data_IF_107768098859
#
_entry.id   IF_107768098859
#
_cell.length_a   1.000
_cell.length_b   1.000
_cell.length_c   1.000
_cell.angle_alpha   90.00
_cell.angle_beta   90.00
_cell.angle_gamma   90.00
#
_symmetry.space_group_name_H-M   'P 1'
#
loop_
_entity.id
_entity.type
_entity.pdbx_description
1 polymer ?
#
# COMPACT_ATOMS: atom_id res chain seq x y z
N UNK A 1 -92.80 28.11 17.02
CA UNK A 1 -90.96 28.27 17.34
C UNK A 1 -90.42 27.02 16.57
N UNK A 2 -91.23 25.50 16.48
CA UNK A 2 -90.50 24.45 16.04
C UNK A 2 -90.18 25.05 14.21
N UNK A 3 -91.00 25.90 13.55
CA UNK A 3 -90.31 26.20 12.10
C UNK A 3 -89.48 27.07 11.94
N UNK A 4 -88.39 27.77 13.26
CA UNK A 4 -87.88 28.53 13.05
C UNK A 4 -86.79 28.11 13.81
N UNK A 5 -86.97 26.73 14.55
CA UNK A 5 -85.16 25.70 14.94
C UNK A 5 -85.52 24.99 13.58
N UNK A 6 -86.58 24.07 12.82
CA UNK A 6 -85.79 23.24 11.52
C UNK A 6 -85.38 24.08 10.91
N UNK A 7 -85.50 25.28 10.32
CA UNK A 7 -85.22 26.11 9.16
C UNK A 7 -83.42 26.52 9.93
N UNK A 8 -83.04 26.93 11.07
CA UNK A 8 -82.02 26.56 11.39
C UNK A 8 -81.28 25.67 11.33
N UNK A 9 -81.37 24.76 11.62
CA UNK A 9 -80.87 22.99 11.67
C UNK A 9 -81.00 22.83 10.17
N UNK A 10 -81.71 23.03 9.20
CA UNK A 10 -81.64 22.87 7.72
C UNK A 10 -80.27 23.79 7.10
N UNK A 11 -80.42 24.87 7.58
CA UNK A 11 -79.30 25.97 7.46
C UNK A 11 -77.96 25.86 7.46
N UNK A 12 -78.04 24.97 8.95
CA UNK A 12 -76.53 24.61 9.52
C UNK A 12 -76.33 23.42 8.81
N UNK A 13 -77.36 22.71 8.17
CA UNK A 13 -76.57 21.67 7.61
C UNK A 13 -76.36 21.86 6.17
N UNK A 14 -77.16 22.58 5.27
CA UNK A 14 -76.41 23.20 4.16
C UNK A 14 -75.12 23.64 3.78
N UNK A 15 -74.87 24.91 5.53
CA UNK A 15 -73.06 25.24 5.74
C UNK A 15 -72.26 23.92 5.72
N UNK A 16 -72.77 23.03 6.75
CA UNK A 16 -71.67 22.15 6.82
C UNK A 16 -71.29 21.19 5.52
N UNK A 17 -72.41 20.72 4.96
CA UNK A 17 -72.34 19.95 3.59
C UNK A 17 -71.48 20.65 2.45
N UNK A 18 -71.15 21.85 2.42
CA UNK A 18 -70.62 22.96 1.32
C UNK A 18 -69.35 23.10 2.18
N UNK A 19 -68.91 23.56 3.42
CA UNK A 19 -67.77 24.02 3.42
C UNK A 19 -66.75 22.92 4.20
N UNK A 20 -67.17 21.79 4.19
CA UNK A 20 -66.51 20.68 4.43
C UNK A 20 -65.36 20.19 3.60
N UNK A 21 -65.84 19.98 2.27
CA UNK A 21 -64.58 20.19 0.81
C UNK A 21 -64.22 21.24 0.77
N UNK A 22 -64.35 22.36 0.63
CA UNK A 22 -63.37 23.76 0.26
C UNK A 22 -62.65 23.53 0.83
N UNK A 23 -62.50 23.62 2.31
CA UNK A 23 -61.14 23.62 2.91
C UNK A 23 -59.80 22.42 2.21
N UNK A 24 -60.04 21.58 1.52
CA UNK A 24 -58.98 20.12 1.03
C UNK A 24 -58.41 20.90 -0.08
N UNK A 25 -59.09 21.67 -0.71
CA UNK A 25 -58.26 22.19 -2.16
C UNK A 25 -57.45 22.60 -2.90
N UNK A 26 -56.68 23.56 -1.14
CA UNK A 26 -55.68 24.57 -1.18
C UNK A 26 -54.48 24.53 -0.05
N UNK A 27 -54.06 23.46 -0.24
CA UNK A 27 -52.12 23.82 0.65
C UNK A 27 -51.18 22.72 0.11
N UNK A 28 -50.36 22.98 -0.42
CA UNK A 28 -49.43 21.61 -0.92
C UNK A 28 -48.33 21.62 0.40
N UNK A 29 -48.55 21.57 1.07
CA UNK A 29 -47.70 20.99 2.57
C UNK A 29 -48.37 19.84 3.09
N UNK A 30 -47.69 18.70 3.71
CA UNK A 30 -48.13 17.43 4.13
C UNK A 30 -48.48 18.00 5.96
N UNK A 31 -49.91 18.14 6.25
CA UNK A 31 -50.71 18.62 6.79
C UNK A 31 -49.88 18.24 8.63
N UNK A 32 -49.68 19.19 9.38
CA UNK A 32 -48.85 19.02 10.41
C UNK A 32 -49.62 17.77 11.31
N UNK A 33 -48.93 16.24 12.31
CA UNK A 33 -49.63 15.85 12.69
C UNK A 33 -50.04 16.36 13.93
N UNK A 34 -50.12 17.42 14.39
CA UNK A 34 -50.52 18.36 15.72
C UNK A 34 -51.79 18.90 15.35
N UNK A 35 -51.24 19.31 14.28
CA UNK A 35 -52.82 20.36 13.72
C UNK A 35 -54.23 19.24 13.17
N UNK A 36 -53.43 17.76 12.28
CA UNK A 36 -54.44 17.44 12.26
C UNK A 36 -55.24 16.23 13.41
N UNK A 37 -54.59 16.09 15.07
CA UNK A 37 -54.45 15.79 15.94
C UNK A 37 -55.79 17.08 16.55
N UNK A 38 -55.63 18.47 16.20
CA UNK A 38 -56.60 19.61 16.80
C UNK A 38 -57.58 19.72 16.09
N UNK A 39 -57.91 19.07 14.68
CA UNK A 39 -58.90 18.68 13.90
C UNK A 39 -59.72 17.72 14.40
N UNK A 40 -59.08 16.47 14.83
CA UNK A 40 -60.25 15.36 15.69
C UNK A 40 -60.77 15.52 16.91
N UNK A 41 -59.99 16.65 17.36
CA UNK A 41 -60.44 16.82 18.70
C UNK A 41 -61.75 18.13 18.26
N UNK A 42 -61.62 18.87 17.55
CA UNK A 42 -62.92 19.95 17.35
C UNK A 42 -63.97 19.06 17.02
N UNK A 43 -63.60 18.02 16.03
CA UNK A 43 -64.43 17.19 15.15
C UNK A 43 -65.50 16.28 15.98
N UNK A 44 -64.96 15.84 17.30
CA UNK A 44 -65.51 14.83 18.60
C UNK A 44 -66.23 16.32 19.59
N UNK A 45 -65.69 17.13 19.62
CA UNK A 45 -66.44 18.64 20.56
C UNK A 45 -68.02 18.49 19.51
N UNK A 46 -67.63 18.57 18.46
CA UNK A 46 -68.73 18.71 17.54
C UNK A 46 -69.88 17.90 17.68
N UNK A 47 -69.21 16.70 17.13
CA UNK A 47 -70.10 15.91 17.36
C UNK A 47 -70.93 15.73 18.91
N UNK A 48 -70.55 15.97 19.82
CA UNK A 48 -70.73 15.51 21.26
C UNK A 48 -72.01 17.05 21.39
N UNK A 49 -71.93 18.35 21.07
CA UNK A 49 -72.59 18.75 20.92
C UNK A 49 -73.69 18.76 19.96
N UNK A 50 -73.96 18.02 19.10
CA UNK A 50 -75.05 17.54 18.06
C UNK A 50 -75.80 16.55 18.77
N UNK A 51 -75.48 15.72 19.54
CA UNK A 51 -75.85 14.59 20.66
C UNK A 51 -76.46 15.17 21.55
N UNK A 52 -75.98 16.14 22.13
CA UNK A 52 -76.67 16.90 23.28
C UNK A 52 -77.94 17.65 22.62
N UNK A 53 -78.17 18.32 21.70
CA UNK A 53 -78.88 18.71 21.13
C UNK A 53 -79.99 18.16 20.72
N UNK A 54 -79.78 17.00 19.74
CA UNK A 54 -80.44 15.85 19.67
C UNK A 54 -81.45 14.96 20.94
N UNK A 55 -80.77 15.17 21.38
CA UNK A 55 -81.34 14.24 23.14
C UNK A 55 -82.70 15.56 23.88
N UNK A 56 -82.47 16.51 23.31
CA UNK A 56 -83.05 17.38 23.81
C UNK A 56 -84.54 17.85 23.19
N UNK A 57 -83.85 17.86 22.00
CA UNK A 57 -85.10 18.27 20.97
C UNK A 57 -85.95 16.37 20.81
N UNK A 58 -85.55 15.08 21.08
CA UNK A 58 -86.01 14.12 21.44
C UNK A 58 -86.94 14.32 22.54
N UNK A 59 -86.40 14.85 23.87
CA UNK A 59 -87.11 15.22 25.24
C UNK A 59 -88.27 15.93 25.05
N UNK A 60 -88.24 17.25 24.08
CA UNK A 60 -88.96 18.40 23.84
C UNK A 60 -90.31 17.38 22.87
N UNK A 61 -89.88 16.59 21.89
CA UNK A 61 -90.81 15.61 21.17
C UNK A 61 -91.74 14.36 21.73
N UNK A 62 -90.93 14.06 22.65
CA UNK A 62 -91.92 13.38 24.35
C UNK A 62 -92.70 14.30 24.86
N UNK A 63 -91.92 15.03 25.18
CA UNK A 63 -92.94 16.12 26.36
C UNK A 63 -94.15 16.55 25.88
N UNK A 64 -93.84 17.11 24.30
CA UNK A 64 -95.12 17.58 23.70
C UNK A 64 -96.12 16.36 23.21
N UNK A 65 -95.78 15.60 22.66
CA UNK A 65 -96.23 14.21 22.81
C UNK A 65 -97.13 13.68 23.88
N UNK A 66 -96.69 13.91 25.08
CA UNK A 66 -97.52 13.78 26.80
C UNK A 66 -98.50 15.40 27.37
N UNK A 67 -97.95 16.11 26.92
CA UNK A 67 -98.78 17.21 26.67
C UNK A 67 -99.95 17.17 25.76
N UNK A 68 -99.82 16.87 24.49
CA UNK A 68 -101.36 16.53 23.86
C UNK A 68 -102.53 15.52 23.67
N UNK A 69 -101.53 14.24 24.65
CA UNK A 69 -102.16 13.39 25.29
C UNK A 69 -103.51 13.93 26.66
N UNK A 70 -102.36 14.92 27.64
CA UNK A 70 -103.12 15.11 28.53
C UNK A 70 -104.26 16.09 28.31
N UNK A 71 -103.69 16.67 27.27
CA UNK A 71 -105.07 18.20 26.93
C UNK A 71 -105.75 17.14 26.14
N UNK A 72 -105.92 16.02 25.36
CA UNK A 72 -107.18 14.94 24.92
C UNK A 72 -107.56 14.46 25.64
N UNK A 73 -106.78 14.02 27.21
CA UNK A 73 -107.99 13.73 28.27
C UNK A 73 -108.54 15.03 28.79
N UNK A 74 -107.89 16.04 29.10
CA UNK A 74 -108.43 17.12 29.96
C UNK A 74 -110.00 17.76 29.11
N UNK A 75 -109.76 17.88 27.77
CA UNK A 75 -110.65 17.49 26.60
C UNK A 75 -111.94 16.55 26.63
N UNK A 76 -111.37 15.89 27.09
CA UNK A 76 -112.47 14.48 26.78
C UNK A 76 -113.66 14.48 28.56
N UNK A 77 -112.48 15.09 29.57
CA UNK A 77 -112.55 15.59 30.68
C UNK A 77 -113.99 16.48 30.70
N UNK A 78 -113.70 17.44 30.05
CA UNK A 78 -114.61 18.32 29.89
C UNK A 78 -115.66 18.54 29.49
N UNK A 79 -115.59 17.89 28.42
CA UNK A 79 -116.65 17.58 27.34
C UNK A 79 -117.97 16.44 28.08
N UNK A 80 -117.89 16.08 29.16
CA UNK A 80 -118.67 15.28 29.82
C UNK A 80 -119.53 16.08 30.18
N UNK A 81 -118.63 17.06 30.89
CA UNK A 81 -119.52 18.16 31.71
C UNK A 81 -120.74 19.34 30.48
N UNK A 82 -120.28 19.35 29.55
CA UNK A 82 -121.23 20.61 28.10
C UNK A 82 -122.03 20.30 27.50
N UNK A 83 -123.38 19.29 27.71
CA UNK A 83 -124.24 19.22 27.16
C UNK A 83 -125.22 20.25 26.66
N UNK A 84 -124.58 21.60 27.00
CA UNK A 84 -125.97 22.02 26.02
C UNK A 84 -125.48 23.76 25.31
N UNK A 85 -123.74 23.50 24.97
CA UNK A 85 -123.14 24.49 24.27
C UNK A 85 -122.97 23.30 22.66
N UNK A 86 -123.43 22.74 21.89
CA UNK A 86 -123.34 21.69 20.80
C UNK A 86 -122.45 21.90 19.65
N UNK A 87 -122.37 23.48 19.14
CA UNK A 87 -121.85 23.96 17.78
C UNK A 87 -120.14 23.97 17.99
N UNK A 88 -120.04 24.97 18.41
CA UNK A 88 -118.77 25.57 18.54
C UNK A 88 -118.01 24.58 19.21
N UNK A 89 -118.51 23.91 20.49
CA UNK A 89 -117.17 22.63 21.03
C UNK A 89 -117.18 21.32 19.73
N UNK A 90 -117.64 20.88 19.28
CA UNK A 90 -118.09 19.90 18.56
C UNK A 90 -117.04 20.34 17.36
N UNK A 91 -117.05 21.69 16.62
CA UNK A 91 -115.85 21.86 15.85
C UNK A 91 -114.76 21.60 15.86
N UNK A 92 -114.42 22.72 17.68
CA UNK A 92 -113.26 22.54 17.90
C UNK A 92 -112.29 21.36 18.68
N UNK A 93 -113.68 20.74 18.96
CA UNK A 93 -113.10 18.85 19.23
C UNK A 93 -112.20 18.24 17.76
N UNK A 94 -113.31 18.55 16.89
CA UNK A 94 -112.41 18.10 15.55
C UNK A 94 -111.64 18.87 15.31
N UNK A 95 -111.31 20.22 14.93
CA UNK A 95 -110.22 20.78 15.02
C UNK A 95 -109.19 20.27 16.03
N UNK A 96 -109.66 20.00 16.99
CA UNK A 96 -107.94 19.49 18.36
C UNK A 96 -107.58 18.32 17.31
N UNK A 97 -108.66 17.49 17.32
CA UNK A 97 -108.37 15.99 16.59
C UNK A 97 -107.31 15.92 15.51
N UNK A 98 -107.43 17.02 14.60
CA UNK A 98 -107.04 17.20 13.51
C UNK A 98 -105.74 17.58 13.61
N UNK A 99 -105.47 18.26 14.57
CA UNK A 99 -104.19 19.74 14.87
C UNK A 99 -103.42 18.31 15.74
N UNK A 100 -103.53 17.46 16.79
CA UNK A 100 -103.01 15.98 17.58
C UNK A 100 -103.02 15.15 16.53
N UNK A 101 -103.51 14.99 14.99
CA UNK A 101 -102.90 13.72 13.93
C UNK A 101 -102.41 14.42 13.25
N UNK A 102 -102.07 15.88 13.01
CA UNK A 102 -101.01 16.04 12.75
C UNK A 102 -99.61 16.68 13.10
N UNK A 103 -100.01 16.46 14.64
CA UNK A 103 -98.91 16.87 15.44
C UNK A 103 -98.00 15.26 15.76
N UNK A 104 -98.62 14.13 15.46
CA UNK A 104 -98.15 12.94 15.49
C UNK A 104 -97.55 12.23 14.69
N UNK A 105 -98.33 13.18 13.53
CA UNK A 105 -97.71 12.78 12.50
C UNK A 105 -95.70 12.96 11.88
N UNK A 106 -95.84 14.68 12.44
CA UNK A 106 -94.69 15.10 12.47
C UNK A 106 -94.00 14.82 13.32
N UNK A 107 -94.51 14.19 14.77
CA UNK A 107 -93.32 13.85 15.42
C UNK A 107 -92.70 12.56 15.19
N UNK A 108 -93.35 12.36 14.25
CA UNK A 108 -93.05 10.33 13.68
C UNK A 108 -91.66 10.86 12.29
N UNK A 109 -92.76 11.32 11.86
CA UNK A 109 -91.06 11.79 10.51
C UNK A 109 -89.75 12.44 11.15
N UNK A 110 -90.16 13.42 12.12
CA UNK A 110 -89.18 14.16 12.70
C UNK A 110 -87.94 12.93 13.65
N UNK A 111 -88.53 11.80 14.35
CA UNK A 111 -87.80 10.43 14.72
C UNK A 111 -87.60 10.12 13.98
N UNK A 112 -88.20 9.72 12.74
CA UNK A 112 -87.30 9.09 11.28
C UNK A 112 -85.98 10.01 11.17
N UNK A 113 -86.01 11.18 10.88
CA UNK A 113 -84.75 12.07 10.75
C UNK A 113 -84.00 12.06 11.62
N UNK A 114 -84.32 11.83 12.84
CA UNK A 114 -83.21 11.79 14.26
C UNK A 114 -82.56 10.34 14.01
N UNK A 115 -83.03 9.14 14.12
CA UNK A 115 -82.72 8.14 13.77
C UNK A 115 -81.76 7.95 12.71
N UNK A 116 -81.87 8.66 11.39
CA UNK A 116 -81.03 8.76 10.58
C UNK A 116 -79.70 9.52 10.36
N UNK A 117 -80.34 10.40 11.35
CA UNK A 117 -79.21 11.01 11.93
C UNK A 117 -77.68 10.64 12.70
N UNK A 118 -78.55 10.03 13.74
CA UNK A 118 -78.05 8.93 14.67
C UNK A 118 -76.74 7.83 14.30
N UNK A 119 -77.37 6.94 13.50
CA UNK A 119 -76.71 5.96 12.66
C UNK A 119 -75.93 6.99 11.45
N UNK A 120 -75.65 7.79 11.34
CA UNK A 120 -74.63 8.67 10.19
C UNK A 120 -73.57 8.93 11.19
N UNK A 121 -73.97 9.60 12.20
CA UNK A 121 -72.84 9.68 14.02
C UNK A 121 -72.36 8.45 13.89
N UNK A 122 -72.91 7.81 13.76
CA UNK A 122 -72.11 6.06 14.56
C UNK A 122 -71.57 5.44 13.55
N UNK A 123 -72.05 5.46 12.24
CA UNK A 123 -70.72 5.25 10.97
C UNK A 123 -69.64 6.33 11.24
N UNK A 124 -69.72 7.47 11.62
CA UNK A 124 -68.37 8.46 11.28
C UNK A 124 -67.75 8.34 12.87
N UNK A 125 -67.83 7.72 14.39
CA UNK A 125 -66.83 7.84 15.19
C UNK A 125 -66.43 6.28 14.84
N UNK A 126 -67.00 5.53 14.15
CA UNK A 126 -66.24 4.46 13.60
C UNK A 126 -65.01 4.58 12.68
N UNK A 127 -65.43 5.37 11.76
CA UNK A 127 -64.00 5.90 10.78
C UNK A 127 -63.23 7.01 11.64
N UNK A 128 -63.17 7.36 12.85
CA UNK A 128 -62.62 8.46 13.69
C UNK A 128 -61.75 7.69 14.18
N UNK A 129 -62.69 6.64 14.92
CA UNK A 129 -61.77 5.68 15.97
C UNK A 129 -60.51 4.86 14.67
N UNK A 130 -61.16 4.46 13.48
CA UNK A 130 -60.09 3.74 12.86
C UNK A 130 -58.58 4.77 12.27
N UNK A 131 -59.70 6.13 12.35
CA UNK A 131 -58.10 7.21 11.87
C UNK A 131 -57.48 7.57 12.95
N UNK A 132 -58.20 7.36 14.11
CA UNK A 132 -57.15 7.75 15.44
C UNK A 132 -56.42 6.29 15.68
N UNK A 133 -56.32 5.21 15.00
CA UNK A 133 -55.89 4.01 15.39
C UNK A 133 -54.63 4.05 13.85
N UNK A 134 -54.82 4.18 13.21
CA UNK A 134 -53.53 4.26 12.08
C UNK A 134 -52.67 5.66 12.46
N UNK A 135 -53.31 6.79 12.68
CA UNK A 135 -52.59 7.83 12.93
C UNK A 135 -51.49 7.38 14.53
N UNK A 136 -51.68 6.70 15.20
CA UNK A 136 -50.73 6.03 16.19
C UNK A 136 -49.83 5.17 15.80
N UNK A 137 -50.08 4.37 14.59
CA UNK A 137 -49.49 3.68 14.36
C UNK A 137 -48.11 4.39 13.68
N UNK A 138 -48.91 5.16 12.39
CA UNK A 138 -47.53 5.97 12.24
C UNK A 138 -46.54 7.12 12.97
N UNK A 139 -47.68 7.41 14.51
CA UNK A 139 -46.19 8.11 14.94
C UNK A 139 -45.64 6.89 15.65
N UNK A 140 -45.65 5.69 15.99
CA UNK A 140 -45.27 4.71 16.56
C UNK A 140 -43.76 4.79 15.62
N UNK A 141 -44.53 4.47 14.40
CA UNK A 141 -43.56 4.00 12.67
C UNK A 141 -42.41 5.42 12.92
N UNK A 142 -42.97 6.75 13.32
CA UNK A 142 -42.11 7.34 12.76
C UNK A 142 -41.12 8.02 14.19
N UNK A 143 -41.51 7.48 15.48
CA UNK A 143 -40.57 7.55 16.35
C UNK A 143 -39.64 6.19 16.44
N UNK A 144 -39.48 5.31 15.98
CA UNK A 144 -38.79 3.99 16.11
C UNK A 144 -37.94 4.70 14.06
N UNK A 145 -37.81 5.24 13.47
CA UNK A 145 -37.39 5.48 12.13
C UNK A 145 -36.35 6.73 12.70
N UNK A 146 -37.26 7.63 13.39
CA UNK A 146 -36.00 8.84 14.18
C UNK A 146 -34.98 8.40 14.87
N UNK A 147 -35.32 7.13 15.92
CA UNK A 147 -34.34 6.28 16.35
C UNK A 147 -33.51 5.64 15.77
N UNK A 148 -33.58 5.46 14.79
CA UNK A 148 -32.84 4.74 13.42
C UNK A 148 -31.83 5.54 13.15
N UNK A 149 -32.69 6.42 12.62
CA UNK A 149 -31.65 7.95 12.06
C UNK A 149 -30.75 8.39 12.63
N UNK A 150 -30.81 8.31 14.05
CA UNK A 150 -30.38 9.05 15.35
C UNK A 150 -29.03 7.91 15.06
N UNK A 151 -29.52 6.49 15.01
CA UNK A 151 -28.24 5.57 15.00
C UNK A 151 -27.73 5.18 14.16
N UNK A 152 -27.58 5.67 12.72
CA UNK A 152 -27.08 5.63 11.74
C UNK A 152 -26.08 6.99 11.46
N UNK A 153 -26.32 8.08 11.97
CA UNK A 153 -26.20 9.30 12.25
C UNK A 153 -24.61 8.91 13.28
N UNK A 154 -24.77 8.41 14.60
CA UNK A 154 -23.83 7.76 15.20
C UNK A 154 -22.62 7.16 14.55
N UNK A 155 -23.15 5.93 13.47
CA UNK A 155 -22.31 5.14 12.82
C UNK A 155 -21.28 6.03 11.70
N UNK A 156 -22.15 6.81 11.06
CA UNK A 156 -21.53 7.83 9.74
C UNK A 156 -20.46 8.46 10.77
N UNK A 157 -20.88 9.29 11.82
CA UNK A 157 -19.36 9.87 12.21
C UNK A 157 -18.28 8.75 12.54
N UNK A 158 -18.44 8.07 12.89
CA UNK A 158 -17.51 7.05 13.56
C UNK A 158 -17.36 6.65 12.12
N UNK A 159 -17.46 5.74 11.18
CA UNK A 159 -17.36 5.97 9.92
C UNK A 159 -16.17 7.26 9.41
N UNK A 160 -16.76 8.15 9.38
CA UNK A 160 -15.99 9.40 9.08
C UNK A 160 -14.42 9.14 9.85
N UNK A 161 -14.48 8.89 10.80
CA UNK A 161 -13.19 9.44 12.08
C UNK A 161 -11.86 8.31 11.38
N UNK A 162 -12.68 7.13 11.63
CA UNK A 162 -12.12 5.73 11.16
C UNK A 162 -11.66 6.20 9.83
N UNK A 163 -12.44 6.93 8.56
CA UNK A 163 -11.68 7.17 7.54
C UNK A 163 -10.77 7.97 7.61
N UNK A 164 -10.84 9.20 7.80
CA UNK A 164 -10.13 10.29 8.50
C UNK A 164 -8.41 9.55 8.93
N UNK A 165 -8.83 8.52 9.93
CA UNK A 165 -7.28 8.26 10.29
C UNK A 165 -6.62 7.19 9.57
N UNK A 166 -7.68 6.45 8.67
CA UNK A 166 -7.27 5.44 8.06
C UNK A 166 -6.09 6.29 6.79
N UNK A 167 -6.93 7.23 6.94
CA UNK A 167 -6.23 8.29 5.55
C UNK A 167 -4.87 8.95 6.04
N UNK A 168 -4.73 8.82 7.57
CA UNK A 168 -3.62 9.79 7.96
C UNK A 168 -2.41 9.04 7.90
N UNK A 169 -2.95 7.93 8.03
CA UNK A 169 -2.08 6.30 8.01
C UNK A 169 -0.95 6.10 6.76
N UNK A 170 -2.48 6.44 5.67
CA UNK A 170 -1.89 6.23 4.44
C UNK A 170 -0.55 7.27 3.67
N UNK A 171 -1.39 8.55 4.48
CA UNK A 171 -0.33 9.87 3.96
C UNK A 171 1.10 9.58 4.91
N UNK A 172 0.87 9.01 5.63
CA UNK A 172 2.58 8.73 6.97
C UNK A 172 3.24 7.77 5.91
N UNK A 173 2.50 6.12 5.78
CA UNK A 173 3.48 5.77 4.87
C UNK A 173 4.02 5.77 3.37
N UNK A 174 3.11 6.80 3.00
CA UNK A 174 3.51 7.26 1.38
C UNK A 174 5.00 8.05 1.83
N UNK A 175 4.71 9.21 2.95
CA UNK A 175 5.91 10.06 3.18
C UNK A 175 6.89 9.16 3.45
N UNK A 176 7.05 7.75 4.50
CA UNK A 176 7.92 7.14 4.41
C UNK A 176 8.77 6.58 3.38
N UNK A 177 7.85 5.82 2.14
CA UNK A 177 8.16 5.29 1.07
C UNK A 177 9.18 6.33 0.21
N UNK A 178 8.66 8.06 -0.02
CA UNK A 178 8.98 8.92 -0.29
C UNK A 178 10.65 8.90 0.07
N UNK A 179 10.62 9.55 1.17
CA UNK A 179 12.13 9.30 1.79
C UNK A 179 12.84 8.31 1.45
N UNK A 180 12.92 6.83 1.54
CA UNK A 180 13.33 5.42 0.58
C UNK A 180 13.28 5.81 -0.55
N UNK A 181 12.55 6.17 -1.56
CA UNK A 181 12.78 6.64 -2.72
C UNK A 181 14.47 7.62 -3.02
N UNK A 182 14.09 8.98 -2.38
CA UNK A 182 14.91 9.63 -2.32
C UNK A 182 16.26 9.30 -1.86
N UNK A 183 16.76 8.47 -0.73
CA UNK A 183 17.93 7.81 -0.60
C UNK A 183 18.23 6.40 -1.30
N UNK A 184 17.41 6.24 -1.92
CA UNK A 184 17.86 5.16 -2.69
C UNK A 184 18.58 5.77 -4.23
N UNK A 185 17.76 6.69 -4.50
CA UNK A 185 18.24 7.84 -5.95
C UNK A 185 19.52 8.07 -5.52
N UNK A 186 19.61 8.75 -4.36
CA UNK A 186 20.90 9.10 -4.15
C UNK A 186 21.91 8.15 -3.95
N UNK A 187 21.78 7.10 -3.53
CA UNK A 187 22.60 5.45 -3.67
C UNK A 187 23.34 5.32 -5.72
N UNK A 188 21.94 5.78 -5.63
CA UNK A 188 22.12 4.98 -7.05
C UNK A 188 23.29 6.22 -7.77
N UNK A 189 22.74 7.23 -7.62
CA UNK A 189 23.76 7.83 -8.06
C UNK A 189 25.32 7.98 -8.05
N UNK A 190 25.33 7.73 -6.80
CA UNK A 190 26.78 7.82 -6.13
C UNK A 190 27.43 6.75 -7.08
N UNK A 191 26.66 5.54 -6.74
CA UNK A 191 27.60 4.66 -7.25
C UNK A 191 27.61 4.61 -8.86
N UNK A 192 26.82 5.29 -9.56
CA UNK A 192 27.44 5.20 -10.65
C UNK A 192 28.24 5.83 -11.26
N UNK A 193 28.52 7.31 -10.33
CA UNK A 193 29.40 8.32 -9.89
C UNK A 193 31.14 6.99 -9.87
N UNK A 194 31.17 6.20 -9.00
CA UNK A 194 32.10 5.24 -8.18
C UNK A 194 32.06 4.40 -9.62
N UNK A 195 31.11 3.86 -10.08
CA UNK A 195 31.59 2.69 -11.46
C UNK A 195 32.28 3.78 -12.69
N UNK A 196 31.36 4.72 -13.12
CA UNK A 196 32.53 5.81 -13.91
C UNK A 196 34.11 6.07 -13.93
N UNK A 197 34.65 6.40 -11.91
CA UNK A 197 35.82 6.30 -11.99
C UNK A 197 36.63 5.03 -11.96
N UNK A 198 35.63 4.18 -11.54
CA UNK A 198 36.31 2.50 -11.55
C UNK A 198 36.97 2.22 -13.25
N UNK A 199 35.66 2.43 -14.04
CA UNK A 199 36.28 1.96 -15.23
C UNK A 199 37.16 2.90 -15.93
N UNK A 200 37.34 4.56 -15.35
CA UNK A 200 38.73 5.07 -15.65
C UNK A 200 39.94 4.75 -15.41
N UNK A 201 39.83 3.78 -14.45
CA UNK A 201 41.12 3.64 -13.57
C UNK A 201 41.28 2.77 -14.19
N UNK A 202 40.48 1.66 -14.68
CA UNK A 202 40.57 0.51 -14.95
C UNK A 202 41.34 0.80 -16.80
N UNK A 203 40.99 1.49 -17.36
CA UNK A 203 41.54 2.09 -18.69
C UNK A 203 42.78 2.68 -18.82
N UNK A 204 42.98 3.45 -17.90
CA UNK A 204 44.33 4.06 -17.41
C UNK A 204 45.50 2.85 -16.82
N UNK A 205 44.84 2.39 -16.09
CA UNK A 205 45.89 0.84 -15.70
C UNK A 205 45.91 -0.09 -17.17
N UNK A 206 44.86 -0.15 -17.42
CA UNK A 206 44.95 -1.35 -19.14
C UNK A 206 46.03 -0.25 -20.16
N UNK A 207 46.30 1.08 -19.89
CA UNK A 207 46.86 1.54 -20.78
C UNK A 207 48.45 1.49 -20.14
N UNK A 208 48.86 1.81 -18.80
CA UNK A 208 50.41 1.77 -18.21
C UNK A 208 50.64 0.10 -18.55
N UNK A 209 49.72 -0.44 -18.26
CA UNK A 209 50.28 -2.55 -18.83
C UNK A 209 50.44 -2.65 -20.03
N UNK A 210 49.90 -2.25 -21.18
CA UNK A 210 50.28 -1.86 -22.67
C UNK A 210 51.43 -1.30 -22.88
N UNK A 211 51.80 0.24 -21.92
CA UNK A 211 53.14 0.56 -22.01
C UNK A 211 54.12 -0.04 -21.57
N UNK A 212 53.59 -0.58 -20.31
CA UNK A 212 55.51 -1.48 -19.77
C UNK A 212 55.39 -3.04 -20.71
N UNK A 213 54.20 -3.50 -21.38
CA UNK A 213 54.50 -4.45 -22.28
C UNK A 213 55.56 -3.95 -23.01
N UNK A 214 55.43 -3.06 -23.89
CA UNK A 214 56.06 -2.47 -25.33
C UNK A 214 57.46 -2.38 -24.71
N UNK A 215 57.87 -1.45 -23.64
CA UNK A 215 58.78 -0.90 -22.97
C UNK A 215 59.72 -2.73 -22.82
N UNK A 216 59.14 -3.80 -22.55
CA UNK A 216 59.53 -5.06 -21.92
C UNK A 216 59.47 -5.73 -23.10
N UNK A 217 59.11 -5.24 -24.32
CA UNK A 217 59.45 -5.85 -25.72
C UNK A 217 60.95 -5.44 -26.31
N UNK A 218 60.59 -3.87 -26.34
CA UNK A 218 61.84 -3.20 -26.94
C UNK A 218 63.26 -3.75 -26.19
N UNK A 219 63.19 -3.85 -24.70
CA UNK A 219 64.28 -4.43 -23.51
C UNK A 219 64.56 -5.78 -24.21
N UNK A 220 63.71 -6.36 -24.18
CA UNK A 220 63.61 -7.88 -24.63
C UNK A 220 64.54 -7.71 -26.25
N UNK A 221 64.18 -6.96 -27.23
CA UNK A 221 64.79 -6.77 -28.25
C UNK A 221 66.24 -6.76 -28.31
N UNK A 222 66.74 -5.53 -27.34
CA UNK A 222 67.68 -4.89 -27.66
C UNK A 222 68.95 -5.95 -26.69
N UNK A 223 68.27 -6.77 -25.60
CA UNK A 223 68.95 -8.26 -25.29
C UNK A 223 69.49 -9.11 -25.90
N UNK A 224 68.26 -8.97 -26.80
CA UNK A 224 68.65 -10.24 -28.22
C UNK A 224 69.88 -9.54 -28.51
N UNK A 225 69.90 -8.15 -29.49
CA UNK A 225 70.78 -8.27 -29.99
C UNK A 225 72.37 -8.14 -29.85
N UNK A 226 72.25 -7.75 -28.11
CA UNK A 226 73.46 -7.76 -27.55
C UNK A 226 73.66 -8.85 -27.02
N UNK A 227 73.44 -10.08 -27.08
CA UNK A 227 73.38 -11.63 -26.85
C UNK A 227 73.96 -11.83 -28.20
N UNK A 228 73.34 -11.94 -29.79
CA UNK A 228 73.92 -12.33 -30.95
C UNK A 228 75.26 -11.43 -31.02
N UNK A 229 75.40 -9.92 -30.76
CA UNK A 229 76.75 -9.74 -31.15
C UNK A 229 77.74 -10.17 -30.18
N UNK A 230 77.14 -10.42 -28.57
CA UNK A 230 78.02 -11.02 -27.77
C UNK A 230 78.49 -12.33 -28.02
N UNK A 231 77.90 -13.57 -28.56
CA UNK A 231 77.93 -14.61 -29.19
C UNK A 231 79.15 -14.77 -30.21
N UNK A 232 78.67 -13.71 -31.37
CA UNK A 232 79.42 -13.82 -32.68
C UNK A 232 81.08 -13.32 -32.39
N UNK A 233 80.85 -12.63 -31.09
CA UNK A 233 82.66 -12.15 -30.41
C UNK A 233 82.97 -12.98 -29.56
N UNK A 234 82.34 -14.13 -29.56
CA UNK A 234 83.13 -15.44 -28.56
C UNK A 234 83.91 -16.07 -29.44
N UNK A 235 82.42 -16.79 -30.44
CA UNK A 235 82.89 -17.33 -31.94
C UNK A 235 84.38 -17.16 -32.37
N UNK A 236 84.01 -15.68 -32.88
CA UNK A 236 85.66 -15.48 -33.28
C UNK A 236 86.55 -15.53 -32.80
N UNK A 237 86.82 -15.32 -31.27
CA UNK A 237 87.50 -15.26 -30.52
C UNK A 237 88.41 -16.42 -29.90
N UNK A 238 87.57 -17.26 -30.18
CA UNK A 238 87.62 -19.10 -30.16
C UNK A 238 88.12 -19.43 -31.39
N UNK A 239 88.04 -18.88 -32.62
CA UNK A 239 88.61 -19.13 -33.79
C UNK A 239 90.15 -18.77 -33.84
N UNK A 240 90.14 -17.22 -33.40
CA UNK A 240 91.56 -17.01 -33.24
C UNK A 240 92.43 -17.77 -32.14
N UNK A 241 91.53 -18.41 -31.10
CA UNK A 241 92.57 -18.73 -30.26
C UNK A 241 92.91 -20.84 -30.84
N UNK A 242 92.10 -21.14 -31.33
CA UNK A 242 91.86 -22.53 -32.25
C UNK A 242 93.19 -22.51 -33.24
N UNK A 243 93.45 -20.93 -34.15
CA UNK A 243 94.48 -20.82 -34.90
C UNK A 243 95.61 -20.76 -34.34
N UNK A 244 95.45 -19.83 -32.91
CA UNK A 244 97.12 -19.84 -32.25
C UNK A 244 97.39 -21.37 -31.58
N UNK A 245 96.27 -21.69 -30.88
CA UNK A 245 96.76 -23.29 -30.45
C UNK A 245 96.92 -24.16 -31.77
N UNK A 246 96.60 -24.19 -33.20
CA UNK A 246 97.13 -24.98 -33.99
C UNK A 246 98.73 -24.59 -34.44
N UNK A 247 98.71 -23.17 -34.39
CA UNK A 247 100.07 -22.51 -34.67
C UNK A 247 100.91 -23.26 -33.38
N UNK A 248 100.30 -23.24 -32.21
CA UNK A 248 101.39 -24.14 -31.11
C UNK A 248 101.89 -25.06 -31.05
N UNK A 249 100.83 -26.25 -31.47
CA UNK A 249 100.74 -27.48 -32.24
C UNK A 249 102.11 -28.05 -33.32
N UNK A 250 102.40 -26.81 -34.23
CA UNK A 250 102.81 -27.08 -35.08
C UNK A 250 104.69 -26.45 -34.96
N UNK A 251 104.66 -25.71 -33.63
CA UNK A 251 106.31 -25.15 -33.22
C UNK A 251 106.50 -26.15 -31.98
N UNK A 252 105.96 -27.38 -31.54
CA UNK A 252 106.41 -28.42 -30.25
C UNK A 252 107.20 -29.41 -31.01
N UNK A 253 108.03 -29.01 -31.76
CA UNK A 253 109.45 -29.77 -31.86
C UNK A 253 109.97 -30.77 -30.85
N UNK A 254 109.33 -32.58 -31.94
CA UNK A 254 109.82 -33.11 -30.70
C UNK A 254 111.38 -33.34 -30.61
N UNK A 255 111.88 -33.58 -29.23
CA UNK A 255 113.48 -33.55 -28.91
C UNK A 255 113.36 -35.07 -28.68
N UNK A 256 114.67 -35.98 -29.79
CA UNK A 256 114.93 -37.05 -29.92
C UNK A 256 116.09 -36.96 -29.14
N UNK A 257 116.45 -37.81 -28.29
CA UNK A 257 117.67 -37.48 -27.17
C UNK A 257 118.85 -38.99 -28.63
N UNK A 258 119.89 -38.58 -28.16
CA UNK A 258 121.20 -39.06 -28.87
C UNK A 258 121.58 -40.39 -28.71
N UNK A 259 122.04 -41.67 -28.87
CA UNK A 259 122.51 -42.90 -28.36
C UNK A 259 123.54 -42.54 -27.19
N UNK A 260 123.37 -43.32 -26.12
CA UNK A 260 124.24 -43.19 -24.82
C UNK A 260 124.18 -42.15 -24.28
N UNK A 261 123.75 -41.55 -24.30
CA UNK A 261 122.74 -40.71 -22.50
C UNK A 261 121.46 -40.83 -22.17
N UNK A 262 120.93 -41.05 -21.09
CA UNK A 262 119.67 -41.11 -20.49
C UNK A 262 119.35 -40.04 -20.28
N UNK A 263 117.73 -39.17 -19.88
CA UNK A 263 117.16 -38.51 -19.30
C UNK A 263 117.14 -37.94 -17.86
N UNK A 264 117.41 -37.65 -17.04
CA UNK A 264 117.09 -37.84 -15.68
C UNK A 264 116.18 -36.66 -14.94
N UNK A 265 115.48 -36.52 -14.40
CA UNK A 265 114.42 -35.81 -14.26
C UNK A 265 114.78 -35.48 -12.86
N UNK A 266 114.89 -33.75 -12.53
CA UNK A 266 115.66 -33.40 -11.30
C UNK A 266 114.54 -32.99 -10.10
N UNK A 267 115.27 -33.65 -9.27
CA UNK A 267 113.85 -33.53 -7.79
C UNK A 267 114.06 -32.52 -7.03
N UNK A 268 113.54 -32.07 -6.17
CA UNK A 268 113.72 -30.96 -5.76
C UNK A 268 114.53 -31.40 -4.16
N UNK A 269 115.69 -30.82 -4.41
CA UNK A 269 116.94 -30.76 -3.42
C UNK A 269 118.33 -31.10 -4.33
N UNK A 270 118.13 -31.68 -5.59
CA UNK A 270 119.29 -31.87 -6.41
C UNK A 270 120.05 -30.64 -6.78
N UNK A 271 121.18 -30.80 -7.01
CA UNK A 271 122.15 -30.25 -7.54
C UNK A 271 122.86 -30.74 -8.63
N UNK A 272 123.81 -30.24 -9.73
CA UNK A 272 124.48 -31.04 -10.82
C UNK A 272 125.53 -31.36 -9.57
N UNK A 273 126.06 -31.28 -8.77
CA UNK A 273 127.57 -32.17 -7.68
C UNK A 273 126.52 -33.43 -7.30
N UNK A 274 125.79 -33.13 -6.87
CA UNK A 274 124.38 -34.48 -6.00
C UNK A 274 124.09 -35.32 -6.84
N UNK A 275 123.46 -35.11 -7.84
CA UNK A 275 123.80 -35.29 -9.31
C UNK A 275 124.52 -36.29 -9.89
N UNK A 276 125.33 -36.08 -10.39
CA UNK A 276 127.04 -36.48 -10.59
C UNK A 276 127.34 -37.41 -9.46
N UNK A 277 127.09 -37.14 -8.43
CA UNK A 277 127.60 -38.16 -6.95
C UNK A 277 126.65 -39.47 -6.53
N UNK A 278 125.29 -39.44 -7.54
CA UNK A 278 124.58 -40.74 -7.13
C UNK A 278 125.70 -42.03 -8.08
N UNK A 279 125.13 -42.71 -6.92
CA UNK A 279 126.00 -44.50 -7.40
C UNK A 279 125.47 -44.75 -8.47
N UNK A 280 124.10 -44.23 -9.23
CA UNK A 280 123.85 -44.87 -10.92
C UNK A 280 124.29 -43.32 -12.02
N UNK A 281 124.94 -43.31 -11.59
CA UNK A 281 125.40 -41.81 -12.60
C UNK A 281 126.78 -41.78 -12.53
N UNK A 282 127.68 -40.92 -11.93
CA UNK A 282 129.14 -41.21 -11.82
C UNK A 282 129.89 -41.75 -10.70
N UNK A 283 129.07 -41.93 -9.70
CA UNK A 283 129.33 -42.20 -8.28
C UNK A 283 131.23 -41.05 -7.87
N UNK A 284 130.77 -39.78 -8.35
CA UNK A 284 131.72 -39.36 -8.22
C UNK A 284 131.28 -37.76 -8.62
N UNK A 285 131.16 -36.96 -7.20
CA UNK A 285 130.19 -35.58 -7.55
C UNK A 285 131.27 -34.33 -7.66
N UNK A 286 132.71 -34.89 -8.42
CA UNK A 286 133.72 -33.78 -9.10
C UNK A 286 133.31 -33.97 -10.44
N UNK A 287 132.73 -34.75 -10.80
CA UNK A 287 132.46 -34.79 -12.58
C UNK A 287 130.52 -34.08 -13.17
N UNK A 288 130.13 -33.30 -11.98
CA UNK A 288 129.24 -32.69 -12.33
C UNK A 288 129.20 -31.70 -13.69
N UNK A 289 130.26 -31.20 -13.61
CA UNK A 289 130.61 -30.17 -15.12
C UNK A 289 130.36 -31.17 -16.16
N UNK A 290 130.24 -32.53 -16.39
CA UNK A 290 130.15 -33.12 -17.66
C UNK A 290 128.70 -33.45 -17.99
N UNK A 291 127.70 -33.31 -16.93
CA UNK A 291 126.33 -32.88 -16.94
C UNK A 291 126.13 -31.38 -16.92
N UNK A 292 126.87 -30.67 -16.71
CA UNK A 292 126.74 -28.90 -17.16
C UNK A 292 126.74 -29.17 -18.99
N UNK A 293 127.92 -29.42 -19.19
CA UNK A 293 128.15 -29.73 -20.54
C UNK A 293 127.24 -29.83 -21.19
N UNK A 294 126.91 -31.09 -21.16
CA UNK A 294 125.60 -31.39 -22.22
C UNK A 294 124.41 -31.07 -22.16
N UNK A 295 124.49 -30.47 -21.19
CA UNK A 295 123.08 -29.45 -20.88
C UNK A 295 123.18 -28.16 -20.82
N UNK A 296 123.98 -27.44 -21.83
CA UNK A 296 124.43 -25.79 -22.00
C UNK A 296 123.16 -25.32 -22.75
N UNK A 297 122.22 -25.83 -23.12
CA UNK A 297 121.65 -25.17 -24.08
C UNK A 297 120.56 -25.66 -23.30
N UNK A 298 120.01 -25.76 -22.22
CA UNK A 298 118.96 -25.69 -20.97
C UNK A 298 119.70 -25.26 -19.77
N UNK A 299 120.53 -25.12 -18.83
CA UNK A 299 121.49 -24.81 -17.36
C UNK A 299 121.88 -23.80 -18.29
N UNK A 300 121.20 -22.18 -18.15
CA UNK A 300 122.09 -21.28 -18.49
C UNK A 300 123.07 -20.81 -17.22
N UNK A 301 122.60 -20.80 -16.23
CA UNK A 301 123.36 -20.79 -14.40
C UNK A 301 123.80 -22.11 -14.20
N UNK A 302 124.92 -23.01 -13.85
CA UNK A 302 125.36 -24.34 -13.11
C UNK A 302 125.25 -24.64 -11.81
N UNK A 303 125.00 -22.88 -10.82
CA UNK A 303 124.08 -23.35 -9.66
C UNK A 303 122.81 -23.34 -9.51
N UNK A 304 122.11 -23.24 -11.20
CA UNK A 304 120.46 -22.87 -10.69
C UNK A 304 119.94 -24.50 -11.30
N UNK A 305 119.01 -25.27 -10.79
CA UNK A 305 118.35 -26.07 -11.54
C UNK A 305 117.35 -26.41 -10.94
N UNK A 306 115.65 -26.80 -11.72
CA UNK A 306 114.70 -26.80 -11.51
C UNK A 306 113.97 -28.24 -10.92
N UNK A 307 113.06 -28.60 -9.80
CA UNK A 307 112.50 -29.22 -10.06
C UNK A 307 111.86 -30.01 -11.45
N UNK A 308 111.61 -31.29 -11.57
CA UNK A 308 111.20 -31.19 -13.41
C UNK A 308 111.82 -31.30 -14.28
N UNK A 309 113.30 -30.23 -14.23
CA UNK A 309 113.64 -29.84 -15.24
C UNK A 309 114.16 -31.22 -16.02
N UNK A 310 114.45 -31.62 -17.25
CA UNK A 310 114.79 -32.99 -17.70
C UNK A 310 116.45 -32.64 -17.84
N UNK A 311 117.62 -33.31 -17.76
CA UNK A 311 118.74 -33.20 -17.85
C UNK A 311 119.35 -34.36 -18.87
N UNK A 312 120.22 -34.12 -19.70
CA UNK A 312 120.40 -35.14 -20.33
C UNK A 312 122.00 -35.42 -19.55
N UNK A 313 122.14 -36.90 -19.58
CA UNK A 313 123.24 -37.26 -18.94
C UNK A 313 124.30 -38.40 -19.54
N UNK A 314 125.41 -37.82 -20.09
CA UNK A 314 126.13 -38.72 -21.13
C UNK A 314 126.69 -39.94 -20.37
N UNK A 315 126.69 -40.91 -20.77
CA UNK A 315 127.38 -42.04 -20.33
C UNK A 315 128.67 -42.06 -21.07
N UNK A 316 129.53 -41.96 -19.96
CA UNK A 316 130.95 -41.66 -20.82
C UNK A 316 132.42 -41.96 -19.60
#
# INVERSE_FOLDING_TARGET
MLKKLIKSMLIFLVTFTIAVPFAFAQESSLPNLEQLTQQIQLLRTEISRIKEATSEAREIAVNSRLEAEKFKEETLYRLGLWRSRLGEGMMMSISAQDAAKRAEKLAKTANEQVNLVLKRIGETEKWIDTLCAQLTEESQLRTKRQSDVESLKMDVSLAKEMAATAKAQVDEAVKKLDRRIDTLSGNVEALKTEVFLAKEMAATAKAEVDEAREEIRGLAGEVRKNRELFLSKIEKTLEEMKKREEKFKSEKMELKAPPGAFVYRVKKGDSLWRISGYPDIYNDPAQWKKIFEANKDRITDPNLIYPGQKLLIPQG
#
